data_IF_674570579251
#
_entry.id   IF_674570579251
#
_cell.length_a   1.000
_cell.length_b   1.000
_cell.length_c   1.000
_cell.angle_alpha   90.00
_cell.angle_beta   90.00
_cell.angle_gamma   90.00
#
_symmetry.space_group_name_H-M   'P 1'
#
loop_
_entity.id
_entity.type
_entity.pdbx_description
1 polymer ?
#
# COMPACT_ATOMS: atom_id res chain seq x y z
N UNK A 1 47.37 -16.98 19.45
CA UNK A 1 45.91 -16.34 19.56
C UNK A 1 45.01 -15.78 18.47
N UNK A 2 43.99 -16.59 18.42
CA UNK A 2 42.59 -16.58 17.31
C UNK A 2 41.71 -15.24 17.85
N UNK A 3 41.93 -14.68 16.81
CA UNK A 3 40.01 -13.48 17.68
C UNK A 3 38.55 -14.29 17.29
N UNK A 4 38.15 -14.61 18.38
CA UNK A 4 36.80 -15.08 18.33
C UNK A 4 36.00 -14.52 17.45
N UNK A 5 35.06 -15.40 16.30
CA UNK A 5 34.25 -14.95 15.16
C UNK A 5 32.57 -14.55 16.32
N UNK A 6 32.27 -13.76 17.04
CA UNK A 6 31.25 -13.86 17.21
C UNK A 6 29.98 -14.01 16.45
N UNK A 7 29.67 -15.03 15.97
CA UNK A 7 28.66 -15.12 14.99
C UNK A 7 27.35 -14.50 15.81
N UNK A 8 27.17 -13.08 15.35
CA UNK A 8 25.67 -12.40 15.72
C UNK A 8 24.16 -12.88 15.07
N UNK A 9 23.77 -13.69 16.42
CA UNK A 9 22.36 -14.44 15.60
C UNK A 9 21.54 -13.34 15.20
N UNK A 10 20.95 -13.10 14.05
CA UNK A 10 20.18 -12.42 14.06
C UNK A 10 18.97 -12.35 14.69
N UNK A 11 18.81 -11.71 16.05
CA UNK A 11 17.45 -11.98 16.30
C UNK A 11 16.09 -11.13 15.36
N UNK A 12 15.23 -11.84 15.34
CA UNK A 12 14.51 -11.33 14.67
C UNK A 12 13.90 -10.06 14.96
N UNK A 13 13.89 -8.64 14.11
CA UNK A 13 13.36 -7.73 14.89
C UNK A 13 11.65 -7.62 14.49
N UNK A 14 11.51 -8.48 16.28
CA UNK A 14 10.06 -8.27 16.69
C UNK A 14 9.78 -7.03 17.90
N UNK A 15 8.67 -6.00 17.28
CA UNK A 15 8.79 -4.85 18.38
C UNK A 15 7.56 -5.40 19.08
N UNK A 16 7.92 -4.86 20.19
CA UNK A 16 6.91 -5.08 21.54
C UNK A 16 6.03 -4.10 21.28
N UNK A 17 4.92 -4.39 22.02
CA UNK A 17 3.56 -3.23 22.01
C UNK A 17 3.37 -2.59 22.05
N UNK A 18 4.37 -2.23 22.89
CA UNK A 18 4.84 -0.47 24.10
C UNK A 18 5.98 -0.14 23.14
N UNK A 19 6.49 -0.53 22.20
CA UNK A 19 7.61 0.17 21.07
C UNK A 19 6.84 0.39 19.99
N UNK A 20 5.73 -0.05 19.69
CA UNK A 20 4.91 0.03 18.56
C UNK A 20 4.05 1.57 18.71
N UNK A 21 3.35 1.66 20.23
CA UNK A 21 2.41 2.52 20.34
C UNK A 21 3.12 3.67 20.42
N UNK A 22 4.47 4.12 20.83
CA UNK A 22 5.58 4.90 20.49
C UNK A 22 5.44 5.81 19.14
N UNK A 23 5.56 4.91 18.50
CA UNK A 23 4.61 5.53 16.28
C UNK A 23 3.02 5.94 16.14
N UNK A 24 2.65 6.17 17.14
CA UNK A 24 1.15 6.66 17.55
C UNK A 24 1.58 8.18 16.51
N UNK A 25 0.81 8.39 15.83
CA UNK A 25 0.28 9.76 15.22
C UNK A 25 1.14 10.19 13.98
N UNK A 26 2.20 9.25 14.38
CA UNK A 26 3.72 9.49 13.28
C UNK A 26 2.87 9.12 11.73
N UNK A 27 3.49 10.41 11.10
CA UNK A 27 2.99 10.32 9.90
C UNK A 27 4.36 9.89 8.85
N UNK A 28 3.83 8.96 8.07
CA UNK A 28 4.71 8.33 7.33
C UNK A 28 4.41 8.66 5.29
N UNK A 29 5.59 9.32 5.02
CA UNK A 29 5.78 9.64 4.05
C UNK A 29 5.37 8.76 2.53
N UNK A 30 4.75 9.33 1.93
CA UNK A 30 4.29 8.40 0.47
C UNK A 30 5.81 8.17 -0.27
N UNK A 31 5.35 6.43 -1.15
CA UNK A 31 6.17 6.27 -2.07
C UNK A 31 5.81 6.82 -3.43
N UNK A 32 6.90 7.99 -3.53
CA UNK A 32 6.12 8.00 -4.91
C UNK A 32 7.38 8.64 -6.17
N UNK A 33 7.28 8.36 -6.98
CA UNK A 33 8.28 8.46 -8.27
C UNK A 33 8.33 9.73 -8.40
N UNK A 34 9.77 10.56 -8.81
CA UNK A 34 9.66 11.74 -9.06
C UNK A 34 8.72 12.84 -9.62
N UNK A 35 8.57 14.14 -9.42
CA UNK A 35 7.57 14.81 -10.19
C UNK A 35 7.57 14.47 -11.68
N UNK A 36 8.97 14.44 -12.28
CA UNK A 36 9.12 14.97 -13.66
C UNK A 36 8.66 13.00 -14.49
N UNK A 37 8.96 12.15 -13.48
CA UNK A 37 8.62 10.89 -13.56
C UNK A 37 7.21 10.59 -13.41
N UNK A 38 6.71 9.60 -14.62
CA UNK A 38 5.61 8.88 -14.85
C UNK A 38 4.80 8.36 -13.77
N UNK A 39 3.88 8.52 -13.19
CA UNK A 39 2.49 7.70 -11.97
C UNK A 39 2.14 6.90 -12.86
N UNK A 40 2.45 5.95 -13.25
CA UNK A 40 1.43 4.86 -13.87
C UNK A 40 0.28 4.08 -12.41
N UNK A 41 0.50 3.90 -11.70
CA UNK A 41 -0.46 2.97 -10.65
C UNK A 41 0.01 3.47 -9.13
N UNK A 42 -1.24 4.05 -8.52
CA UNK A 42 -0.98 4.43 -7.00
C UNK A 42 -1.70 3.70 -6.93
N UNK A 43 -1.19 2.93 -5.08
CA UNK A 43 -1.78 2.09 -4.46
C UNK A 43 -1.62 2.68 -3.17
N UNK A 44 -3.34 2.85 -2.48
CA UNK A 44 -3.55 3.62 -1.60
C UNK A 44 -4.34 2.81 -0.44
N UNK A 45 -3.25 2.91 0.67
CA UNK A 45 -3.89 2.36 1.95
C UNK A 45 -4.83 3.59 2.87
N UNK A 46 -5.76 2.37 3.62
CA UNK A 46 -6.42 3.31 4.68
C UNK A 46 -5.86 4.50 5.11
N UNK A 47 -4.83 3.92 6.32
CA UNK A 47 -3.77 4.45 6.94
C UNK A 47 -2.56 3.83 7.22
N UNK A 48 -1.33 4.29 7.94
CA UNK A 48 -0.14 3.70 8.18
C UNK A 48 -0.64 2.74 9.77
N UNK A 49 -0.22 1.83 9.49
CA UNK A 49 -0.62 0.92 10.57
C UNK A 49 1.01 1.48 11.73
N UNK A 50 1.03 1.08 12.98
CA UNK A 50 2.27 1.29 13.83
C UNK A 50 3.46 0.57 13.94
N UNK A 51 3.19 -0.48 12.70
CA UNK A 51 4.50 -1.02 12.34
C UNK A 51 5.14 -0.23 11.29
N UNK A 52 3.80 0.08 10.38
CA UNK A 52 4.39 0.63 8.89
C UNK A 52 5.00 1.94 9.22
N UNK A 53 4.95 2.67 10.48
CA UNK A 53 5.63 3.76 10.78
C UNK A 53 7.06 3.48 11.89
N UNK A 54 7.19 2.31 12.23
CA UNK A 54 8.31 2.28 12.57
C UNK A 54 9.58 1.41 11.80
N UNK A 55 9.10 1.26 10.63
CA UNK A 55 9.82 0.43 9.49
C UNK A 55 9.98 1.15 8.10
N UNK A 56 9.49 2.43 8.34
CA UNK A 56 9.03 3.27 7.15
C UNK A 56 8.49 2.70 5.87
N UNK A 57 7.82 1.50 6.30
CA UNK A 57 7.36 0.54 4.62
C UNK A 57 5.90 0.45 5.23
N UNK A 58 5.48 0.93 3.85
CA UNK A 58 3.97 0.59 3.93
C UNK A 58 3.36 -0.63 3.79
N UNK A 59 1.99 -1.19 4.70
CA UNK A 59 1.85 -2.19 4.56
C UNK A 59 2.51 -3.16 5.14
N UNK A 60 3.35 -2.47 6.27
CA UNK A 60 4.63 -3.29 6.90
C UNK A 60 4.16 -4.78 8.11
N UNK A 61 3.08 -4.43 8.24
CA UNK A 61 2.30 -5.37 9.45
C UNK A 61 2.74 -6.58 9.26
N UNK A 62 2.95 -7.63 10.27
CA UNK A 62 2.95 -9.21 9.83
C UNK A 62 1.56 -9.75 9.68
N UNK A 63 1.58 -10.58 8.83
CA UNK A 63 0.38 -10.85 8.16
C UNK A 63 -0.42 -10.37 6.83
N UNK A 64 0.14 -9.20 7.01
CA UNK A 64 -0.16 -8.57 5.65
C UNK A 64 0.09 -8.86 4.32
N UNK A 65 -1.22 -9.28 3.57
CA UNK A 65 -1.03 -9.44 1.96
C UNK A 65 -0.75 -8.36 0.88
N UNK A 66 -0.47 -7.81 1.42
CA UNK A 66 -0.04 -7.00 0.31
C UNK A 66 0.91 -7.50 -0.66
N UNK A 67 2.22 -7.23 -0.03
CA UNK A 67 3.45 -7.72 -1.57
C UNK A 67 3.11 -8.65 -1.70
N UNK A 68 2.93 -9.79 -0.51
CA UNK A 68 2.79 -11.77 -1.20
C UNK A 68 1.58 -11.73 -2.32
N UNK A 69 0.81 -10.86 -2.29
CA UNK A 69 -0.20 -10.89 -3.51
C UNK A 69 0.47 -9.59 -4.98
N UNK A 70 1.14 -8.59 -4.53
CA UNK A 70 1.75 -8.46 -5.64
C UNK A 70 3.44 -8.71 -6.39
N UNK A 71 3.77 -9.81 -5.65
CA UNK A 71 4.64 -10.86 -6.38
C UNK A 71 3.37 -12.15 -6.92
N UNK A 72 2.32 -12.14 -6.37
CA UNK A 72 1.77 -13.73 -6.82
C UNK A 72 1.12 -13.18 -8.52
N UNK A 73 0.30 -11.52 -8.38
CA UNK A 73 -0.15 -10.72 -9.37
C UNK A 73 1.01 -10.13 -10.73
N UNK A 74 2.48 -10.77 -10.91
CA UNK A 74 3.64 -10.30 -11.08
C UNK A 74 3.61 -8.61 -11.12
N UNK A 75 3.61 -8.07 -10.37
CA UNK A 75 3.68 -6.57 -10.31
C UNK A 75 5.00 -6.24 -9.67
N UNK A 76 5.43 -7.61 -8.51
CA UNK A 76 6.89 -7.54 -8.49
C UNK A 76 7.63 -8.55 -8.66
N UNK A 77 8.95 -8.63 -9.10
CA UNK A 77 9.78 -9.44 -10.04
C UNK A 77 10.48 -10.32 -8.73
N UNK A 78 10.83 -9.83 -7.13
CA UNK A 78 11.45 -10.28 -6.56
C UNK A 78 10.34 -10.39 -5.19
N UNK A 79 9.97 -11.21 -3.92
CA UNK A 79 9.61 -10.76 -2.85
C UNK A 79 10.74 -9.82 -1.75
N UNK A 80 9.50 -8.84 -1.62
CA UNK A 80 9.66 -7.84 -0.37
C UNK A 80 9.34 -8.60 0.99
N UNK A 81 10.34 -8.52 1.77
CA UNK A 81 9.44 -8.70 3.97
C UNK A 81 9.59 -7.18 4.14
N UNK A 82 8.01 -6.75 4.05
CA UNK A 82 7.98 -5.29 5.06
C UNK A 82 8.62 -6.14 6.20
N UNK A 83 8.55 -6.72 6.77
CA UNK A 83 8.79 -6.59 8.54
C UNK A 83 10.12 -6.12 9.09
N UNK A 84 11.29 -6.29 8.25
CA UNK A 84 12.37 -5.51 8.01
C UNK A 84 12.27 -4.08 7.47
N UNK A 85 11.65 -4.20 6.55
CA UNK A 85 11.44 -2.76 6.07
C UNK A 85 12.38 -2.84 4.06
N UNK A 86 11.37 -1.71 3.75
CA UNK A 86 11.73 -1.96 2.15
C UNK A 86 13.51 -1.21 1.89
N UNK A 87 14.43 -2.23 1.45
CA UNK A 87 15.76 -1.05 1.04
C UNK A 87 15.30 -0.51 -0.45
N UNK A 88 16.59 0.35 -0.49
CA UNK A 88 16.48 1.44 -1.19
C UNK A 88 16.32 1.04 -2.75
N UNK A 89 16.75 -0.25 -3.14
CA UNK A 89 16.67 -1.19 -4.11
C UNK A 89 14.67 -1.27 -4.69
N UNK A 90 14.32 -1.82 -3.40
CA UNK A 90 12.79 -2.16 -3.46
C UNK A 90 12.39 -0.86 -3.99
N UNK A 91 12.45 0.10 -3.22
CA UNK A 91 11.41 1.63 -3.76
C UNK A 91 12.25 2.02 -4.96
N UNK A 92 13.27 1.85 -5.30
CA UNK A 92 13.72 2.33 -7.02
C UNK A 92 12.92 1.48 -7.63
N UNK A 93 13.12 0.13 -7.48
CA UNK A 93 12.36 -0.62 -8.53
C UNK A 93 10.87 -0.04 -8.74
N UNK A 94 9.89 0.19 -7.76
CA UNK A 94 8.68 0.51 -7.66
C UNK A 94 8.40 1.69 -8.46
N UNK A 95 9.52 2.88 -7.92
CA UNK A 95 9.15 4.49 -8.56
C UNK A 95 9.79 4.21 -9.85
N UNK A 96 10.87 3.54 -10.95
CA UNK A 96 11.30 3.01 -12.19
C UNK A 96 10.14 2.53 -13.08
N UNK A 97 9.03 1.46 -12.39
CA UNK A 97 7.75 1.26 -12.57
C UNK A 97 6.74 2.38 -13.24
N UNK A 98 6.77 3.38 -12.35
CA UNK A 98 5.80 4.23 -12.00
C UNK A 98 4.72 3.99 -10.75
N UNK A 99 4.92 2.87 -10.21
CA UNK A 99 4.11 2.77 -9.24
C UNK A 99 4.59 3.23 -7.89
N UNK A 100 3.69 4.29 -7.29
CA UNK A 100 3.45 4.48 -6.09
C UNK A 100 2.66 4.22 -5.10
N UNK A 101 2.72 4.26 -3.58
CA UNK A 101 2.19 3.88 -2.63
C UNK A 101 1.93 5.05 -1.74
N UNK A 102 0.80 5.55 -1.18
CA UNK A 102 0.10 6.60 -0.49
C UNK A 102 -0.76 5.64 0.75
N UNK A 103 -1.26 6.89 1.12
CA UNK A 103 -2.69 6.39 2.23
C UNK A 103 -3.74 7.49 2.22
N UNK A 104 -5.12 7.29 2.17
CA UNK A 104 -6.14 8.06 2.53
C UNK A 104 -5.56 9.14 4.10
N UNK A 105 -5.30 8.81 5.31
CA UNK A 105 -4.55 9.48 5.98
C UNK A 105 -3.43 8.93 6.24
N UNK A 106 -2.62 10.01 6.47
CA UNK A 106 -1.20 9.85 6.52
C UNK A 106 -0.89 9.52 8.12
N UNK A 107 -1.32 9.92 9.22
CA UNK A 107 -1.00 9.17 10.19
C UNK A 107 -1.50 8.08 11.00
N UNK A 108 -0.38 7.41 11.80
CA UNK A 108 -0.41 6.28 12.07
C UNK A 108 -1.27 5.44 13.26
N UNK A 109 -2.12 4.86 13.02
CA UNK A 109 -2.64 4.28 14.14
C UNK A 109 -2.18 2.58 14.69
N UNK A 110 -3.07 1.80 15.94
CA UNK A 110 -3.17 0.35 15.99
C UNK A 110 -3.95 -0.18 14.36
N UNK A 111 -5.25 0.42 14.48
CA UNK A 111 -6.21 0.30 14.04
C UNK A 111 -6.43 1.50 12.92
N UNK A 112 -7.17 0.94 11.88
CA UNK A 112 -8.08 1.72 11.06
C UNK A 112 -9.67 2.50 11.37
N UNK A 113 -10.43 1.69 12.86
CA UNK A 113 -11.14 1.55 13.25
C UNK A 113 -10.97 3.41 14.12
N UNK A 114 -9.30 3.31 14.67
CA UNK A 114 -9.46 4.67 15.44
C UNK A 114 -9.70 5.87 14.36
N UNK A 115 -9.81 5.96 13.58
CA UNK A 115 -10.29 6.91 12.62
C UNK A 115 -11.34 7.07 12.19
N UNK A 116 -11.56 8.91 11.97
CA UNK A 116 -12.89 9.74 12.45
C UNK A 116 -13.34 9.56 11.00
N UNK A 117 -15.01 9.50 10.60
CA UNK A 117 -15.29 9.77 9.35
C UNK A 117 -14.88 10.83 8.74
N UNK A 118 -14.19 12.15 9.83
CA UNK A 118 -14.08 13.59 9.26
C UNK A 118 -12.51 13.47 8.68
N UNK A 119 -11.47 12.97 9.33
CA UNK A 119 -10.27 12.53 8.97
C UNK A 119 -10.25 11.81 7.78
N UNK A 120 -11.35 11.29 7.29
CA UNK A 120 -11.31 10.17 6.34
C UNK A 120 -11.72 11.04 5.01
N UNK A 121 -12.86 11.73 5.09
CA UNK A 121 -13.25 12.91 4.04
C UNK A 121 -11.88 13.82 4.14
N UNK A 122 -11.48 14.60 4.93
CA UNK A 122 -10.43 15.49 4.62
C UNK A 122 -9.21 14.95 3.90
N UNK A 123 -9.16 13.58 4.43
CA UNK A 123 -7.97 12.98 3.86
C UNK A 123 -7.85 12.24 1.58
N UNK A 124 -9.52 12.02 1.90
CA UNK A 124 -10.29 11.87 0.39
C UNK A 124 -10.08 13.13 -0.49
N UNK A 125 -10.06 14.37 0.18
CA UNK A 125 -9.80 15.59 -0.72
C UNK A 125 -8.47 15.89 -0.73
N UNK A 126 -7.65 15.33 -0.10
CA UNK A 126 -5.66 15.39 -0.10
C UNK A 126 -5.59 14.48 -1.12
N UNK A 127 -5.98 12.83 -1.27
CA UNK A 127 -5.67 11.93 -2.20
C UNK A 127 -6.77 12.78 -3.12
N UNK A 128 -7.73 13.37 -3.51
CA UNK A 128 -8.02 13.84 -4.73
C UNK A 128 -7.29 15.07 -5.42
N UNK A 129 -6.59 16.19 -4.88
CA UNK A 129 -5.56 16.63 -5.04
C UNK A 129 -4.59 16.43 -5.43
N UNK A 130 -3.84 15.27 -4.85
CA UNK A 130 -2.80 14.76 -5.34
C UNK A 130 -2.98 13.89 -6.34
N UNK A 131 -4.19 13.12 -6.71
CA UNK A 131 -4.27 12.48 -8.05
C UNK A 131 -4.56 13.74 -9.15
N UNK A 132 -5.16 14.89 -8.90
CA UNK A 132 -5.37 15.85 -10.09
C UNK A 132 -4.20 16.30 -10.33
N UNK A 133 -3.06 16.51 -9.61
CA UNK A 133 -1.72 17.00 -9.63
C UNK A 133 -0.69 15.91 -10.20
N UNK A 134 -0.32 14.20 -9.93
CA UNK A 134 0.29 13.84 -10.23
C UNK A 134 -0.44 12.94 -11.31
N UNK A 135 -1.44 13.08 -11.91
CA UNK A 135 -2.60 12.18 -12.93
C UNK A 135 -1.89 10.78 -12.93
N UNK A 136 -1.95 9.92 -12.07
CA UNK A 136 -1.78 8.37 -12.59
C UNK A 136 -2.98 7.53 -13.53
N UNK A 137 -2.30 6.78 -14.12
CA UNK A 137 -3.15 6.13 -14.74
C UNK A 137 -4.19 5.51 -14.22
N UNK A 138 -3.73 5.10 -12.49
CA UNK A 138 -4.69 4.01 -11.96
C UNK A 138 -4.40 4.50 -10.70
N UNK A 139 -5.67 4.61 -10.13
CA UNK A 139 -5.93 4.82 -8.39
C UNK A 139 -5.98 3.28 -8.07
N UNK A 140 -5.96 2.75 -7.10
CA UNK A 140 -5.88 1.63 -6.48
C UNK A 140 -6.55 1.85 -5.19
N UNK A 141 -7.75 1.81 -4.72
CA UNK A 141 -7.80 2.12 -3.08
C UNK A 141 -8.07 0.85 -2.43
N UNK A 142 -7.34 0.29 -1.43
CA UNK A 142 -7.40 -1.07 -0.70
C UNK A 142 -8.55 -0.78 0.47
N UNK A 143 -9.70 -1.46 0.55
CA UNK A 143 -10.71 -1.20 1.60
C UNK A 143 -11.90 -0.63 0.91
N UNK A 144 -13.09 -1.24 0.97
CA UNK A 144 -14.06 -0.25 0.48
C UNK A 144 -14.92 0.36 1.14
N UNK A 145 -14.84 0.21 2.96
CA UNK A 145 -15.60 0.34 3.83
C UNK A 145 -14.81 2.06 3.82
N UNK A 146 -13.49 2.41 3.85
CA UNK A 146 -13.26 3.70 3.75
C UNK A 146 -13.30 4.30 2.95
N UNK A 147 -13.02 3.44 1.67
CA UNK A 147 -13.26 4.13 0.16
C UNK A 147 -14.81 5.33 0.22
N UNK A 148 -15.94 4.08 0.83
CA UNK A 148 -17.25 4.52 1.08
C UNK A 148 -17.53 6.06 1.68
N UNK A 149 -16.71 5.92 3.11
CA UNK A 149 -16.14 7.35 3.63
C UNK A 149 -15.54 7.79 3.53
N UNK A 150 -14.58 8.11 2.94
CA UNK A 150 -13.87 9.03 2.65
C UNK A 150 -14.09 9.50 1.32
N UNK A 151 -14.81 9.13 -0.06
CA UNK A 151 -15.55 9.83 -1.00
C UNK A 151 -17.00 9.99 -0.80
N UNK A 152 -17.50 9.31 0.11
CA UNK A 152 -18.97 9.78 -0.32
C UNK A 152 -20.08 8.57 -0.84
N UNK A 153 -19.15 7.86 -1.64
CA UNK A 153 -19.83 6.88 -2.86
C UNK A 153 -20.54 5.55 -1.62
N UNK A 154 -21.33 6.06 -1.68
CA UNK A 154 -22.22 4.27 -0.56
C UNK A 154 -22.49 3.61 -1.21
N UNK A 155 -22.53 3.28 -2.41
CA UNK A 155 -22.86 2.37 -3.03
C UNK A 155 -21.26 1.81 -3.69
N UNK A 156 -20.12 1.97 -3.61
CA UNK A 156 -19.33 1.56 -4.40
C UNK A 156 -18.63 0.10 -3.80
N UNK A 157 -18.49 -0.71 -4.55
CA UNK A 157 -17.73 -2.01 -4.37
C UNK A 157 -16.44 -2.45 -4.56
N UNK A 158 -15.77 -3.29 -4.68
CA UNK A 158 -14.85 -4.28 -5.44
C UNK A 158 -14.66 -3.83 -6.73
N UNK A 159 -13.89 -3.51 -7.60
CA UNK A 159 -13.90 -3.13 -8.71
C UNK A 159 -13.49 -2.03 -9.35
N UNK A 160 -14.18 -1.55 -10.45
CA UNK A 160 -13.30 -0.48 -11.39
C UNK A 160 -14.64 0.71 -10.99
N UNK A 161 -14.31 1.65 -10.84
CA UNK A 161 -15.42 2.81 -9.80
C UNK A 161 -15.68 3.57 -11.37
N UNK A 162 -16.21 4.81 -11.09
CA UNK A 162 -16.11 6.22 -12.02
C UNK A 162 -15.00 6.83 -11.66
N UNK A 163 -13.96 7.31 -13.07
CA UNK A 163 -13.05 8.07 -13.05
C UNK A 163 -12.92 9.31 -12.23
N UNK A 164 -11.78 9.65 -11.75
CA UNK A 164 -11.16 10.69 -10.84
C UNK A 164 -10.63 11.52 -12.41
N UNK A 165 -10.90 12.08 -12.72
CA UNK A 165 -10.19 12.92 -14.06
C UNK A 165 -10.31 11.86 -15.10
N UNK A 166 -8.89 12.22 -15.53
CA UNK A 166 -8.49 11.33 -16.94
C UNK A 166 -7.87 9.64 -16.00
N UNK A 167 -7.64 9.61 -14.46
CA UNK A 167 -7.44 8.52 -13.80
C UNK A 167 -8.51 7.40 -13.31
N UNK A 168 -8.35 6.44 -14.06
CA UNK A 168 -8.71 5.11 -13.87
C UNK A 168 -8.97 4.88 -12.35
N UNK A 169 -10.18 4.55 -11.52
CA UNK A 169 -10.41 4.44 -10.34
C UNK A 169 -10.88 2.46 -9.97
N UNK A 170 -10.11 2.22 -9.08
CA UNK A 170 -10.32 0.77 -8.30
C UNK A 170 -10.41 0.37 -7.04
N UNK A 171 -11.38 -0.07 -7.08
CA UNK A 171 -11.63 -0.35 -5.09
C UNK A 171 -10.92 -1.72 -4.45
N UNK A 172 -10.11 -1.74 -4.21
CA UNK A 172 -8.79 -3.54 -3.82
C UNK A 172 -10.05 -4.05 -2.95
N UNK A 173 -9.54 -4.98 -2.89
CA UNK A 173 -9.98 -6.12 -1.52
C UNK A 173 -9.17 -5.15 -0.07
N UNK A 174 -9.42 -5.58 1.46
CA UNK A 174 -8.26 -4.94 1.74
C UNK A 174 -7.06 -5.92 2.42
N UNK A 175 -5.92 -5.44 2.18
CA UNK A 175 -4.90 -6.92 2.19
C UNK A 175 -4.94 -7.22 3.33
N UNK A 176 -5.34 -6.64 4.48
CA UNK A 176 -4.90 -6.81 6.32
C UNK A 176 -5.28 -8.55 6.71
N UNK A 177 -4.11 -9.09 7.23
CA UNK A 177 -4.15 -10.01 7.73
C UNK A 177 -5.35 -10.40 8.92
N UNK A 178 -6.13 -9.19 9.23
CA UNK A 178 -7.51 -9.58 9.88
C UNK A 178 -8.81 -10.03 9.09
N UNK A 179 -8.50 -9.29 7.76
CA UNK A 179 -9.60 -9.75 6.78
C UNK A 179 -9.63 -11.67 6.68
N UNK A 180 -10.40 -12.23 7.33
CA UNK A 180 -10.65 -13.42 7.06
C UNK A 180 -10.99 -14.33 5.59
N UNK A 181 -11.80 -13.45 5.03
CA UNK A 181 -12.43 -13.70 3.53
C UNK A 181 -11.76 -13.44 2.22
N UNK A 182 -10.46 -13.00 2.39
CA UNK A 182 -9.36 -12.65 1.27
C UNK A 182 -8.30 -13.79 1.60
N UNK A 183 -8.12 -14.38 0.06
CA UNK A 183 -6.40 -14.69 0.11
C UNK A 183 -5.59 -14.15 -0.51
N UNK A 184 -4.43 -14.61 -0.33
CA UNK A 184 -3.13 -13.90 -1.35
C UNK A 184 -3.85 -13.97 -3.05
N UNK A 185 -4.26 -15.15 -3.61
CA UNK A 185 -5.27 -15.53 -5.10
C UNK A 185 -6.20 -14.68 -5.21
N UNK A 186 -6.82 -14.04 -3.99
CA UNK A 186 -8.08 -13.50 -4.38
C UNK A 186 -7.28 -11.79 -4.30
N UNK A 187 -6.60 -11.72 -3.74
CA UNK A 187 -6.00 -10.12 -3.72
C UNK A 187 -4.87 -9.69 -4.90
N UNK A 188 -4.89 -11.15 -6.00
CA UNK A 188 -3.48 -10.78 -6.80
C UNK A 188 -4.41 -10.31 -7.88
N UNK A 189 -5.46 -11.39 -7.62
CA UNK A 189 -6.50 -11.22 -8.88
C UNK A 189 -7.10 -9.87 -9.12
N UNK A 190 -7.41 -9.05 -8.05
CA UNK A 190 -7.84 -7.96 -8.24
C UNK A 190 -6.91 -6.69 -8.70
N UNK A 191 -5.63 -7.06 -7.61
CA UNK A 191 -4.23 -6.28 -8.24
C UNK A 191 -3.98 -6.27 -9.33
N UNK A 192 -4.02 -7.54 -10.44
CA UNK A 192 -3.58 -7.48 -11.67
C UNK A 192 -4.28 -6.89 -12.49
N UNK A 193 -5.43 -6.82 -12.18
CA UNK A 193 -6.44 -6.44 -13.22
C UNK A 193 -6.28 -4.58 -12.98
N UNK A 194 -5.63 -4.09 -12.07
CA UNK A 194 -5.60 -2.40 -11.45
C UNK A 194 -4.25 -2.54 -11.99
N UNK A 195 -3.36 -3.38 -12.52
CA UNK A 195 -2.00 -3.03 -12.80
C UNK A 195 -1.56 -3.05 -14.02
N UNK A 196 -2.61 -4.26 -14.94
CA UNK A 196 -2.96 -4.09 -16.10
C UNK A 196 -3.46 -2.99 -16.78
N UNK A 197 -4.10 -2.14 -15.97
CA UNK A 197 -5.09 -1.11 -16.59
C UNK A 197 -4.01 -0.20 -16.47
N UNK A 198 -3.32 -0.02 -15.58
CA UNK A 198 -1.80 0.95 -15.69
C UNK A 198 -0.88 0.47 -16.40
N UNK A 199 -0.60 -0.50 -17.15
CA UNK A 199 0.65 -1.25 -17.84
C UNK A 199 1.46 -1.11 -17.24
N UNK A 200 1.56 -1.64 -16.10
CA UNK A 200 2.94 -2.22 -15.35
C UNK A 200 3.24 -3.76 -15.28
N UNK A 201 2.16 -4.58 -15.49
CA UNK A 201 2.49 -5.66 -15.93
C UNK A 201 1.92 -6.16 -17.59
N UNK A 202 2.81 -6.91 -18.05
CA UNK A 202 2.10 -7.52 -19.42
C UNK A 202 0.61 -8.13 -19.40
N UNK A 203 0.03 -7.76 -20.58
CA UNK A 203 -1.01 -8.87 -21.07
C UNK A 203 -0.63 -10.21 -20.90
N UNK A 204 -1.43 -10.98 -19.93
CA UNK A 204 -1.07 -12.18 -19.93
C UNK A 204 -1.49 -12.71 -21.57
N UNK A 205 -0.49 -13.10 -21.99
CA UNK A 205 -1.22 -13.83 -23.69
C UNK A 205 -1.16 -14.95 -23.19
N UNK A 206 -3.06 -15.01 -23.59
CA UNK A 206 -3.43 -16.50 -23.15
C UNK A 206 -2.79 -17.57 -24.01
N UNK A 207 -2.49 -18.47 -23.92
CA UNK A 207 -2.12 -19.86 -24.40
C UNK A 207 -2.34 -20.04 -25.78
#
# INVERSE_FOLDING_TARGET
>A
MRPDRRHGTMVGMGFTRAELETFRDVEVPDLLPARDEPLRLLFVGINPGLWTAATQTHFARPGNRFYPALLRAGILAEPIDPAVGMTAKDRDELRRRGIGITNVVARATARADELTAEELREGGQRLRALVSERRPRVVAVAGVTAYRTAFGERRAQVGEQPRWDTSRVFVLPNPSGLNAHETVDTLATAYAEAARAAGVVGRLVEP
#
